data_IF_166027812360
#
_entry.id   IF_166027812360
#
_cell.length_a   1.000
_cell.length_b   1.000
_cell.length_c   1.000
_cell.angle_alpha   90.00
_cell.angle_beta   90.00
_cell.angle_gamma   90.00
#
_symmetry.space_group_name_H-M   'P 1'
#
loop_
_entity.id
_entity.type
_entity.pdbx_description
1 polymer ?
#
# COMPACT_ATOMS: atom_id res chain seq x y z
N UNK A 1 -12.14 -3.87 0.87
CA UNK A 1 -10.53 -3.66 2.15
C UNK A 1 -10.84 -4.69 3.03
N UNK A 2 -9.67 -6.08 2.14
CA UNK A 2 -9.31 -6.81 3.57
C UNK A 2 -7.98 -5.87 4.02
N UNK A 3 -8.10 -5.93 5.58
CA UNK A 3 -6.87 -4.85 6.52
C UNK A 3 -7.36 -3.25 6.21
N UNK A 4 -8.07 -3.06 5.97
CA UNK A 4 -8.59 -1.86 6.06
C UNK A 4 -9.51 -1.28 7.52
N UNK A 5 -9.15 -0.16 8.32
CA UNK A 5 -9.77 0.10 9.69
C UNK A 5 -10.91 -0.11 8.98
N UNK A 6 -11.60 -0.22 10.61
CA UNK A 6 -12.76 -0.62 10.80
C UNK A 6 -13.52 0.45 12.47
N UNK A 7 -14.53 0.70 12.61
CA UNK A 7 -14.96 1.44 13.21
C UNK A 7 -15.41 0.43 15.03
N UNK A 8 -14.47 0.78 16.00
CA UNK A 8 -14.87 -0.06 17.35
C UNK A 8 -14.89 0.97 18.37
N UNK A 9 -16.44 1.30 18.55
CA UNK A 9 -16.59 2.45 19.39
C UNK A 9 -16.26 3.53 18.45
N UNK A 10 -15.79 4.30 19.17
CA UNK A 10 -15.18 6.12 18.62
C UNK A 10 -14.20 5.60 18.14
N UNK A 11 -13.23 4.54 17.87
CA UNK A 11 -12.00 4.61 16.84
C UNK A 11 -12.17 3.81 15.96
N UNK A 12 -11.16 3.88 15.18
CA UNK A 12 -10.98 3.10 13.89
C UNK A 12 -9.61 2.35 13.88
N UNK A 13 -9.91 0.79 13.75
CA UNK A 13 -9.02 -0.09 13.99
C UNK A 13 -8.57 -1.11 13.34
N UNK A 14 -7.20 -0.60 12.56
CA UNK A 14 -6.93 -1.53 11.76
C UNK A 14 -6.34 -3.22 12.21
N UNK A 15 -6.32 -4.06 12.05
CA UNK A 15 -5.73 -4.94 11.74
C UNK A 15 -4.45 -5.87 11.27
N UNK A 16 -3.23 -6.03 11.67
CA UNK A 16 -2.14 -6.43 11.18
C UNK A 16 -1.26 -7.21 12.03
N UNK A 17 -0.38 -9.09 11.35
CA UNK A 17 0.57 -9.73 12.10
C UNK A 17 1.94 -8.60 12.51
N UNK A 18 2.11 -8.92 13.30
CA UNK A 18 3.32 -8.52 14.03
C UNK A 18 3.60 -7.06 13.95
N UNK A 19 2.30 -6.18 14.32
CA UNK A 19 1.93 -4.40 14.76
C UNK A 19 2.24 -4.16 13.11
N UNK A 20 1.92 -4.81 11.88
CA UNK A 20 1.99 -3.79 10.94
C UNK A 20 3.22 -3.64 10.70
N UNK A 21 4.41 -3.48 11.07
CA UNK A 21 5.90 -2.70 10.77
C UNK A 21 6.62 -2.90 9.61
N UNK A 22 6.10 -3.88 8.65
CA UNK A 22 6.47 -4.22 7.34
C UNK A 22 6.91 -2.92 6.64
N UNK A 23 7.64 -2.81 5.97
CA UNK A 23 7.77 -1.09 4.93
C UNK A 23 7.64 -1.47 3.47
N UNK A 24 6.66 -1.12 3.13
CA UNK A 24 6.06 -1.63 2.49
C UNK A 24 5.80 -0.32 1.00
N UNK A 25 6.13 -0.04 -0.38
CA UNK A 25 5.83 1.22 -1.07
C UNK A 25 4.46 1.05 -1.47
N UNK A 26 3.81 2.03 -1.83
CA UNK A 26 2.57 2.51 -2.29
C UNK A 26 2.81 3.84 -3.37
N UNK A 27 1.79 3.36 -4.11
CA UNK A 27 1.56 4.12 -5.63
C UNK A 27 0.38 4.09 -5.71
N UNK A 28 -0.68 5.55 -6.00
CA UNK A 28 -1.55 5.52 -6.60
C UNK A 28 -1.66 4.40 -7.98
N UNK A 29 -2.92 4.54 -8.72
CA UNK A 29 -3.17 3.60 -9.89
C UNK A 29 -2.98 4.87 -10.80
N UNK A 30 -3.55 5.99 -10.35
CA UNK A 30 -3.18 7.35 -11.78
C UNK A 30 -1.84 7.62 -11.90
N UNK A 31 -0.95 7.45 -10.60
CA UNK A 31 0.38 8.00 -10.84
C UNK A 31 1.07 6.63 -11.72
N UNK A 32 0.02 5.15 -11.76
CA UNK A 32 0.98 4.52 -12.56
C UNK A 32 0.28 4.39 -14.06
N UNK A 33 -0.62 5.00 -14.41
CA UNK A 33 -0.83 6.18 -15.43
C UNK A 33 0.07 6.90 -15.69
N UNK A 34 0.61 7.57 -15.36
CA UNK A 34 1.54 8.85 -15.35
C UNK A 34 2.54 7.82 -16.01
N UNK A 35 3.73 7.07 -14.89
CA UNK A 35 4.40 5.82 -15.92
C UNK A 35 4.54 5.34 -16.67
N UNK A 36 2.79 5.42 -17.28
CA UNK A 36 2.99 4.28 -18.63
C UNK A 36 2.73 5.09 -19.65
N UNK A 37 2.67 6.35 -19.08
CA UNK A 37 2.16 7.85 -20.08
C UNK A 37 3.48 7.83 -20.69
N UNK A 38 4.41 8.68 -20.10
CA UNK A 38 6.30 8.64 -19.48
C UNK A 38 6.62 7.78 -20.41
N UNK A 39 6.40 6.69 -20.64
CA UNK A 39 7.33 5.43 -21.44
C UNK A 39 6.38 5.45 -22.63
N UNK A 40 5.17 5.58 -23.05
CA UNK A 40 4.65 5.73 -24.24
C UNK A 40 5.01 6.56 -24.98
N UNK A 41 5.55 8.16 -24.40
CA UNK A 41 5.64 9.41 -24.78
C UNK A 41 7.39 9.54 -25.74
N UNK A 42 8.37 8.00 -25.03
CA UNK A 42 9.04 8.55 -25.23
C UNK A 42 9.95 7.07 -25.18
N UNK A 43 9.43 6.21 -26.32
CA UNK A 43 9.75 4.65 -25.94
C UNK A 43 10.95 4.36 -26.07
N UNK A 44 12.02 5.10 -26.90
CA UNK A 44 13.19 4.68 -27.24
C UNK A 44 14.23 5.15 -25.91
N UNK A 45 13.70 5.69 -25.28
CA UNK A 45 14.63 6.08 -23.31
C UNK A 45 14.37 4.55 -22.86
N UNK A 46 13.49 4.00 -22.87
CA UNK A 46 13.02 2.42 -22.27
C UNK A 46 13.01 1.55 -23.00
N UNK A 47 13.68 1.30 -23.79
CA UNK A 47 13.86 0.38 -24.85
C UNK A 47 14.78 -1.31 -24.58
N UNK A 48 14.61 -2.31 -24.27
CA UNK A 48 15.12 -3.02 -22.84
C UNK A 48 15.97 -2.44 -21.79
N UNK A 49 14.89 -1.51 -21.30
CA UNK A 49 15.06 -1.65 -19.74
C UNK A 49 13.93 -2.10 -18.98
N UNK A 50 14.07 -1.88 -17.75
CA UNK A 50 13.56 -2.12 -16.79
C UNK A 50 12.86 -0.91 -16.11
N UNK A 51 11.17 -0.09 -16.01
CA UNK A 51 11.25 0.85 -15.64
C UNK A 51 10.15 0.18 -14.27
N UNK A 52 11.25 1.07 -13.13
CA UNK A 52 10.70 0.96 -11.86
C UNK A 52 9.89 2.23 -11.49
N UNK A 53 8.61 1.92 -10.89
CA UNK A 53 7.83 2.43 -9.55
C UNK A 53 7.33 2.34 -8.72
N UNK A 54 8.31 3.04 -7.92
CA UNK A 54 8.53 2.54 -6.67
C UNK A 54 7.88 4.07 -6.06
N UNK A 55 6.75 4.36 -4.90
CA UNK A 55 5.98 5.18 -4.42
C UNK A 55 6.54 5.59 -3.26
N UNK A 56 6.41 6.23 -2.16
CA UNK A 56 7.17 6.22 -0.83
C UNK A 56 7.17 4.76 -0.03
N UNK A 57 7.98 4.57 0.83
CA UNK A 57 7.67 3.29 1.75
C UNK A 57 7.03 3.65 2.86
N UNK A 58 6.01 2.70 3.43
CA UNK A 58 5.21 3.24 4.47
C UNK A 58 5.04 2.05 5.64
N UNK A 59 5.36 1.79 7.21
CA UNK A 59 4.77 0.79 7.36
C UNK A 59 2.96 0.71 7.17
N UNK A 60 2.36 -0.35 7.60
CA UNK A 60 1.17 0.17 8.17
C UNK A 60 0.47 0.91 9.27
N UNK A 61 1.44 0.93 10.15
CA UNK A 61 1.34 1.68 11.45
C UNK A 61 1.50 3.43 10.69
N UNK A 62 2.56 3.59 9.86
CA UNK A 62 2.78 4.84 9.11
C UNK A 62 1.20 5.37 8.64
N UNK A 63 0.97 4.60 7.49
CA UNK A 63 -0.35 5.05 7.01
C UNK A 63 -1.60 5.14 7.46
N UNK A 64 -1.66 4.28 8.60
CA UNK A 64 -3.25 4.59 9.67
C UNK A 64 -3.08 6.26 10.34
N UNK A 65 -1.25 5.93 10.88
CA UNK A 65 -1.39 7.52 11.36
C UNK A 65 -1.52 8.45 10.61
N UNK A 66 -0.94 8.74 9.29
CA UNK A 66 -0.99 9.53 8.33
C UNK A 66 -2.20 9.70 7.76
N UNK A 67 -3.47 8.28 7.47
CA UNK A 67 -4.90 8.83 7.25
C UNK A 67 -5.35 9.25 8.33
N UNK A 68 -5.49 9.07 9.62
CA UNK A 68 -5.77 9.38 11.08
C UNK A 68 -5.86 10.93 11.34
N UNK A 69 -4.72 11.58 11.30
CA UNK A 69 -4.15 13.01 11.05
C UNK A 69 -5.00 13.66 10.24
N UNK A 70 -5.04 12.82 8.57
CA UNK A 70 -5.49 13.62 7.34
C UNK A 70 -6.97 13.70 7.68
N UNK A 71 -7.62 12.99 7.92
CA UNK A 71 -8.94 12.69 7.99
C UNK A 71 -9.97 13.93 9.59
N UNK A 72 -8.62 13.73 10.16
CA UNK A 72 -9.39 13.70 11.98
C UNK A 72 -9.86 13.36 12.97
N UNK A 73 -9.61 11.37 12.45
CA UNK A 73 -10.52 10.96 13.63
C UNK A 73 -8.83 10.51 13.83
N UNK A 74 -9.57 9.10 15.19
CA UNK A 74 -8.42 8.44 16.23
C UNK A 74 -8.82 7.16 15.94
N UNK A 75 -7.10 6.64 15.11
CA UNK A 75 -7.30 5.56 14.72
C UNK A 75 -5.77 4.68 15.71
N UNK A 76 -5.75 3.42 15.23
CA UNK A 76 -5.06 2.47 15.45
C UNK A 76 -4.77 1.08 15.18
N UNK A 77 -3.36 0.77 15.16
CA UNK A 77 -3.02 -0.70 15.15
C UNK A 77 -3.30 -1.80 16.20
N UNK A 78 -4.37 -2.70 15.79
CA UNK A 78 -4.17 -4.14 16.95
C UNK A 78 -3.72 -5.59 16.00
N UNK A 79 -2.40 -5.35 17.19
CA UNK A 79 -1.42 -6.96 16.27
C UNK A 79 -2.54 -7.81 16.95
N UNK A 80 -2.45 -8.91 15.27
CA UNK A 80 -2.92 -10.36 15.69
C UNK A 80 -1.54 -11.54 15.37
N UNK A 81 -2.07 -12.75 15.73
CA UNK A 81 -1.35 -13.81 15.46
C UNK A 81 -1.56 -13.68 13.95
N UNK A 82 -0.60 -13.96 12.85
CA UNK A 82 -0.79 -14.76 11.26
C UNK A 82 -1.80 -15.59 11.43
N UNK A 83 -2.40 -16.64 12.59
CA UNK A 83 -3.30 -17.52 12.07
C UNK A 83 -4.79 -16.65 12.47
N UNK A 84 -4.42 -15.47 13.39
CA UNK A 84 -5.99 -14.87 13.87
C UNK A 84 -6.15 -13.98 12.29
N UNK A 85 -5.33 -13.14 12.24
CA UNK A 85 -5.02 -12.25 10.59
C UNK A 85 -5.79 -13.05 9.64
N UNK A 86 -4.78 -14.59 8.79
CA UNK A 86 -5.48 -15.41 8.19
C UNK A 86 -6.91 -15.90 8.23
N UNK A 87 -7.13 -16.27 9.29
CA UNK A 87 -8.58 -16.65 10.20
C UNK A 87 -9.29 -15.69 9.13
N UNK A 88 -9.32 -14.03 9.76
CA UNK A 88 -9.95 -13.18 9.92
C UNK A 88 -10.38 -12.49 8.48
N UNK A 89 -8.92 -12.02 8.11
CA UNK A 89 -9.37 -11.91 6.36
C UNK A 89 -10.39 -13.10 5.63
N UNK A 90 -10.28 -14.73 5.94
CA UNK A 90 -10.99 -15.74 5.52
C UNK A 90 -12.42 -15.46 5.76
N UNK A 91 -12.61 -14.99 7.03
CA UNK A 91 -13.85 -14.87 7.52
C UNK A 91 -14.44 -13.34 6.77
N UNK A 92 -13.61 -12.56 6.17
CA UNK A 92 -14.45 -11.10 5.51
C UNK A 92 -15.10 -12.11 4.19
N UNK A 93 -14.93 -13.17 3.51
CA UNK A 93 -15.94 -13.71 2.46
C UNK A 93 -14.42 -13.19 1.29
N UNK A 94 -13.11 -13.00 1.74
CA UNK A 94 -12.39 -12.84 0.46
C UNK A 94 -11.93 -14.53 0.23
N UNK A 95 -11.96 -14.55 -0.91
CA UNK A 95 -10.81 -16.30 -0.83
C UNK A 95 -9.52 -16.25 -0.21
N UNK A 96 -9.62 -17.06 0.75
CA UNK A 96 -8.17 -16.97 1.86
C UNK A 96 -6.94 -17.37 0.81
N UNK A 97 -6.98 -17.47 -0.76
CA UNK A 97 -5.65 -17.46 -1.18
C UNK A 97 -5.32 -16.04 -1.10
N UNK A 98 -6.62 -14.76 -1.41
CA UNK A 98 -6.01 -13.22 -1.34
C UNK A 98 -5.11 -12.74 -0.03
N UNK A 99 -5.67 -13.30 1.49
CA UNK A 99 -4.98 -13.56 2.23
C UNK A 99 -3.35 -13.97 2.71
N UNK A 100 -3.35 -14.95 2.09
CA UNK A 100 -1.98 -15.84 1.65
C UNK A 100 -0.84 -14.96 0.76
N UNK A 101 -1.72 -14.37 -0.17
CA UNK A 101 -0.78 -13.65 -1.19
C UNK A 101 -0.19 -12.48 -0.69
N UNK A 102 -1.52 -11.37 0.38
CA UNK A 102 -0.72 -9.91 0.66
C UNK A 102 0.25 -10.35 1.82
N UNK A 103 0.02 -11.42 2.76
CA UNK A 103 0.98 -12.25 3.60
C UNK A 103 2.43 -12.25 2.99
N UNK A 104 2.35 -13.19 1.70
CA UNK A 104 3.61 -13.67 1.02
C UNK A 104 4.41 -12.40 0.36
N UNK A 105 3.32 -11.57 0.05
CA UNK A 105 4.22 -9.79 -0.85
C UNK A 105 4.56 -9.17 0.19
N UNK A 106 4.43 -9.41 1.43
CA UNK A 106 5.07 -8.17 2.90
C UNK A 106 5.86 -9.19 2.77
N UNK A 107 5.88 -10.77 3.26
CA UNK A 107 7.17 -11.27 3.63
C UNK A 107 8.12 -11.28 2.15
N UNK A 108 7.93 -11.57 1.31
CA UNK A 108 9.17 -11.15 -0.03
C UNK A 108 9.50 -9.84 0.01
N UNK A 109 8.55 -8.72 0.25
CA UNK A 109 9.36 -7.28 -0.14
C UNK A 109 10.55 -6.93 1.61
N UNK A 110 9.57 -7.72 2.63
CA UNK A 110 10.69 -7.74 3.98
C UNK A 110 11.89 -8.34 3.59
N UNK A 111 12.08 -9.08 2.57
CA UNK A 111 13.38 -10.32 2.44
C UNK A 111 14.53 -9.59 1.29
N UNK A 112 13.59 -8.97 0.33
CA UNK A 112 13.92 -8.75 -1.32
C UNK A 112 14.33 -7.22 -0.97
N UNK A 113 14.19 -6.20 0.41
CA UNK A 113 14.46 -4.95 0.37
C UNK A 113 14.11 -3.74 -0.54
N UNK A 114 14.30 -2.79 -1.02
CA UNK A 114 14.50 -1.93 -1.75
C UNK A 114 14.46 -2.65 -3.10
N UNK A 115 13.63 -2.72 -3.75
CA UNK A 115 13.98 -2.84 -5.31
C UNK A 115 14.79 -2.37 -6.34
N UNK A 116 14.80 -0.78 -5.85
CA UNK A 116 15.75 -0.39 -6.57
C UNK A 116 17.14 -0.35 -6.40
N UNK A 117 17.28 -1.62 -5.55
CA UNK A 117 19.22 -1.54 -5.22
C UNK A 117 19.53 -3.17 -5.90
N UNK A 118 18.39 -3.69 -5.94
CA UNK A 118 18.67 -4.99 -6.73
C UNK A 118 19.49 -5.03 -8.24
N UNK A 119 20.60 -5.51 -8.12
CA UNK A 119 21.24 -5.52 -8.97
C UNK A 119 21.14 -7.11 -10.25
N UNK A 120 20.55 -5.76 -11.43
CA UNK A 120 19.98 -6.99 -12.37
C UNK A 120 21.18 -6.31 -14.19
N UNK A 121 21.66 -7.62 -14.60
CA UNK A 121 21.99 -6.99 -15.60
C UNK A 121 21.55 -6.37 -16.94
N UNK A 122 20.48 -5.77 -16.30
CA UNK A 122 19.39 -5.36 -17.36
C UNK A 122 19.31 -3.78 -17.16
N UNK A 123 19.44 -2.70 -17.20
CA UNK A 123 19.06 -0.93 -16.82
C UNK A 123 17.90 -0.82 -16.33
N UNK A 124 18.11 -0.92 -14.82
CA UNK A 124 16.73 -0.06 -14.21
C UNK A 124 16.70 1.61 -14.52
N UNK A 125 15.14 1.77 -14.38
CA UNK A 125 15.44 3.26 -14.93
C UNK A 125 14.42 3.77 -13.34
N UNK A 126 14.56 4.39 -12.44
CA UNK A 126 13.84 4.88 -11.22
C UNK A 126 13.05 5.85 -11.91
N UNK A 127 11.38 5.33 -12.03
CA UNK A 127 10.35 6.42 -12.62
C UNK A 127 10.13 7.12 -11.50
N UNK A 128 10.44 7.38 -10.45
CA UNK A 128 9.73 9.07 -9.26
C UNK A 128 10.99 9.89 -9.72
N UNK A 129 11.77 9.49 -11.03
CA UNK A 129 12.71 10.71 -11.20
C UNK A 129 12.41 11.40 -12.60
N UNK A 130 11.29 10.99 -13.36
CA UNK A 130 10.74 10.79 -14.26
C UNK A 130 9.61 11.94 -14.17
N UNK A 131 8.53 11.32 -13.48
CA UNK A 131 7.10 11.61 -13.03
C UNK A 131 7.44 11.79 -11.80
N UNK A 132 6.38 12.89 -11.37
CA UNK A 132 6.08 13.10 -9.80
C UNK A 132 4.53 12.39 -9.58
N UNK A 133 5.20 11.72 -8.65
CA UNK A 133 4.30 10.72 -7.90
C UNK A 133 3.57 11.41 -6.73
N UNK A 134 2.44 11.08 -6.16
CA UNK A 134 1.44 12.16 -5.50
C UNK A 134 1.91 11.23 -4.19
N UNK A 135 2.05 11.85 -3.04
CA UNK A 135 2.42 11.36 -1.68
C UNK A 135 1.24 10.37 -1.03
N UNK A 136 1.39 9.94 -0.35
CA UNK A 136 0.17 9.14 0.41
C UNK A 136 -0.67 10.21 1.10
N UNK A 137 -0.01 11.29 1.96
CA UNK A 137 -1.10 12.51 2.43
C UNK A 137 -1.88 13.67 1.44
N UNK A 138 -1.09 13.42 0.77
CA UNK A 138 -1.98 13.95 -0.55
C UNK A 138 -3.03 13.42 -1.51
N UNK A 139 -2.77 11.80 -1.31
CA UNK A 139 -3.72 10.66 -2.28
C UNK A 139 -4.85 10.53 -0.70
N UNK A 140 -4.53 10.74 -0.08
CA UNK A 140 -5.36 10.81 1.27
C UNK A 140 -6.68 12.18 1.03
N UNK A 141 -6.13 13.35 1.32
CA UNK A 141 -6.65 14.52 1.26
C UNK A 141 -7.27 14.80 -0.08
N UNK A 142 -7.37 13.96 -0.80
CA UNK A 142 -7.56 14.27 -2.42
C UNK A 142 -9.20 13.06 -2.72
N UNK A 143 -9.12 12.09 -1.52
CA UNK A 143 -10.22 11.37 -1.37
C UNK A 143 -11.62 11.57 -0.97
N UNK A 144 -12.95 10.96 -1.48
CA UNK A 144 -14.30 11.13 -0.49
C UNK A 144 -14.26 10.03 0.17
N UNK A 145 -14.23 10.24 1.77
CA UNK A 145 -13.78 8.70 2.69
C UNK A 145 -15.61 8.99 3.05
N UNK A 146 -16.95 9.68 2.27
CA UNK A 146 -18.36 9.58 2.72
C UNK A 146 -18.65 8.09 2.82
N UNK A 147 -18.36 7.28 1.69
CA UNK A 147 -18.63 6.33 1.31
C UNK A 147 -18.67 5.07 2.46
N UNK A 148 -16.83 5.28 2.53
CA UNK A 148 -15.86 4.54 3.58
C UNK A 148 -16.52 4.41 4.82
N UNK A 149 -16.65 5.54 5.38
CA UNK A 149 -17.33 5.85 6.75
C UNK A 149 -18.72 4.98 7.11
N UNK A 150 -19.48 5.27 6.05
CA UNK A 150 -20.79 4.85 5.94
C UNK A 150 -20.82 2.97 5.86
N UNK A 151 -19.73 2.33 5.21
CA UNK A 151 -19.35 1.22 5.17
C UNK A 151 -18.85 0.48 6.47
N UNK A 152 -17.93 1.21 7.05
CA UNK A 152 -16.90 0.71 8.25
C UNK A 152 -17.49 0.70 9.33
N UNK A 153 -18.93 1.68 9.52
CA UNK A 153 -19.66 1.88 11.03
C UNK A 153 -20.70 1.01 11.33
N UNK A 154 -21.20 0.02 10.63
CA UNK A 154 -22.16 -1.19 10.20
C UNK A 154 -21.52 -2.25 10.69
#
# INVERSE_FOLDING_TARGET
MLGGPRKVGDEYVAWYPDGGTSNLSYLSIEDLGKVFGAIIEKPQNYFQKIAVAIGEFFSAQDLIEQWAEVVGVEAKIETLSSKEFTDRVGKLGGPEFMALEIYEQMRCLEELGDLRSIQTEIETIDMSQVVELTSWKQWVAAQDWTEFFQFVSK
#
